data_IF_774131636766
#
_entry.id   IF_774131636766
#
_cell.length_a   1.000
_cell.length_b   1.000
_cell.length_c   1.000
_cell.angle_alpha   90.00
_cell.angle_beta   90.00
_cell.angle_gamma   90.00
#
_symmetry.space_group_name_H-M   'P 1'
#
loop_
_entity.id
_entity.type
_entity.pdbx_description
1 polymer ?
#
# COMPACT_ATOMS: atom_id res chain seq x y z
N UNK A 1 -25.93 12.31 13.10
CA UNK A 1 -24.45 12.21 13.48
C UNK A 1 -23.94 11.25 11.83
N UNK A 2 -23.51 11.68 10.75
CA UNK A 2 -22.68 11.18 10.18
C UNK A 2 -21.55 10.65 10.56
N UNK A 3 -21.52 9.10 10.98
CA UNK A 3 -20.03 8.60 10.89
C UNK A 3 -19.14 8.92 9.11
N UNK A 4 -18.14 9.54 9.60
CA UNK A 4 -17.15 9.42 8.95
C UNK A 4 -16.48 7.93 8.44
N UNK A 5 -16.52 8.08 6.94
CA UNK A 5 -16.24 6.35 6.43
C UNK A 5 -14.72 6.45 7.12
N UNK A 6 -14.48 5.46 7.46
CA UNK A 6 -13.46 4.60 7.73
C UNK A 6 -12.06 4.85 7.11
N UNK A 7 -10.95 5.61 6.92
CA UNK A 7 -9.96 5.63 6.46
C UNK A 7 -9.66 4.72 5.63
N UNK A 8 -9.53 4.41 5.03
CA UNK A 8 -8.87 3.10 3.87
C UNK A 8 -7.92 3.14 3.47
N UNK A 9 -7.11 3.02 5.04
CA UNK A 9 -5.46 3.07 4.75
C UNK A 9 -5.52 2.24 3.65
N UNK A 10 -4.88 2.16 2.45
CA UNK A 10 -4.14 1.61 1.26
C UNK A 10 -3.37 0.64 2.43
N UNK A 11 -3.01 -0.33 2.59
CA UNK A 11 -2.36 -1.12 3.60
C UNK A 11 -1.81 -1.93 2.54
N UNK A 12 -0.20 -1.54 1.79
CA UNK A 12 0.60 -1.67 1.49
C UNK A 12 0.56 -3.29 1.20
N UNK A 13 0.96 -3.50 0.55
CA UNK A 13 1.39 -5.21 0.60
C UNK A 13 2.43 -5.83 0.55
N UNK A 14 3.20 -4.63 0.93
CA UNK A 14 4.57 -5.66 1.11
C UNK A 14 4.92 -3.99 2.24
N UNK A 15 5.17 -4.65 3.62
CA UNK A 15 5.94 -3.61 4.79
C UNK A 15 7.20 -3.23 4.50
N UNK A 16 7.57 -2.05 4.58
CA UNK A 16 8.63 -1.40 4.86
C UNK A 16 9.99 -2.10 5.11
N UNK A 17 9.59 -2.92 6.39
CA UNK A 17 10.53 -3.46 7.52
C UNK A 17 11.09 -5.07 6.73
N UNK A 18 9.67 -5.90 6.12
CA UNK A 18 9.87 -7.15 5.35
C UNK A 18 10.69 -7.01 4.38
N UNK A 19 10.44 -5.58 3.54
CA UNK A 19 11.14 -5.23 2.18
C UNK A 19 12.54 -4.92 2.79
N UNK A 20 13.32 -4.70 3.76
CA UNK A 20 14.78 -4.14 4.14
C UNK A 20 15.44 -5.74 4.69
N UNK A 21 14.33 -6.55 5.69
CA UNK A 21 14.53 -7.77 6.05
C UNK A 21 15.58 -8.87 4.91
N UNK A 22 13.88 -8.44 3.87
CA UNK A 22 13.99 -9.70 2.85
C UNK A 22 15.73 -8.98 1.70
N UNK A 23 15.27 -7.91 1.73
CA UNK A 23 17.08 -7.29 0.47
C UNK A 23 18.14 -8.04 1.65
N UNK A 24 18.30 -7.76 2.87
CA UNK A 24 19.45 -8.10 3.45
C UNK A 24 19.71 -9.28 3.46
N UNK A 25 18.72 -9.87 3.60
CA UNK A 25 19.28 -11.63 3.10
C UNK A 25 19.46 -11.85 2.06
N UNK A 26 19.15 -11.36 1.04
CA UNK A 26 19.56 -11.43 -0.53
C UNK A 26 20.84 -10.73 -0.80
N UNK A 27 21.17 -9.53 -0.28
CA UNK A 27 22.49 -9.15 -0.28
C UNK A 27 23.38 -9.91 0.38
N UNK A 28 22.94 -10.52 1.28
CA UNK A 28 24.19 -11.25 2.00
C UNK A 28 24.30 -12.57 0.85
N UNK A 29 22.87 -13.51 0.14
CA UNK A 29 23.38 -14.50 -0.64
C UNK A 29 24.18 -14.15 -1.77
N UNK A 30 24.24 -12.77 -2.53
CA UNK A 30 25.00 -12.24 -3.52
C UNK A 30 26.07 -11.84 -3.49
N UNK A 31 26.44 -11.60 -1.74
CA UNK A 31 27.91 -11.12 -1.37
C UNK A 31 28.54 -12.78 -1.39
N UNK A 32 27.61 -13.97 -0.56
CA UNK A 32 28.56 -15.13 -0.83
C UNK A 32 28.85 -15.46 -2.23
N UNK A 33 27.74 -15.66 -3.50
CA UNK A 33 28.01 -15.86 -4.29
C UNK A 33 29.25 -15.47 -4.97
N UNK A 34 29.52 -13.40 -5.09
CA UNK A 34 30.54 -12.78 -5.00
C UNK A 34 31.70 -13.38 -4.63
N UNK A 35 31.72 -13.89 -3.30
CA UNK A 35 33.44 -14.63 -2.41
C UNK A 35 33.13 -15.61 -3.15
N UNK A 36 32.55 -16.82 -3.46
CA UNK A 36 32.83 -18.11 -4.15
C UNK A 36 33.24 -17.91 -5.64
N UNK A 37 32.81 -16.58 -6.30
CA UNK A 37 33.46 -16.31 -7.73
C UNK A 37 34.92 -16.12 -7.01
N UNK A 38 35.47 -15.14 -6.07
CA UNK A 38 36.62 -14.76 -5.85
C UNK A 38 37.83 -15.97 -5.46
N UNK A 39 37.14 -16.89 -5.06
CA UNK A 39 38.28 -18.23 -4.90
C UNK A 39 37.77 -19.55 -5.73
N UNK A 40 37.36 -18.94 -7.20
CA UNK A 40 37.29 -19.80 -8.01
C UNK A 40 36.50 -20.98 -7.61
N UNK A 41 35.43 -20.96 -6.27
CA UNK A 41 34.46 -21.96 -6.69
C UNK A 41 33.53 -21.87 -7.10
N UNK A 42 32.87 -22.67 -7.51
CA UNK A 42 32.07 -22.73 -8.60
C UNK A 42 30.47 -23.34 -7.91
N UNK A 43 29.57 -22.53 -7.36
CA UNK A 43 27.96 -22.52 -6.66
C UNK A 43 27.32 -22.16 -8.14
N UNK A 44 27.23 -21.91 -9.13
CA UNK A 44 26.47 -21.95 -10.49
C UNK A 44 24.70 -22.16 -10.57
N UNK A 45 24.69 -22.80 -8.87
CA UNK A 45 23.39 -23.26 -9.26
C UNK A 45 22.63 -23.69 -7.77
N UNK A 46 23.34 -23.73 -6.77
CA UNK A 46 23.06 -23.84 -4.99
C UNK A 46 22.19 -22.71 -4.70
N UNK A 47 23.05 -21.53 -4.64
CA UNK A 47 22.19 -20.41 -4.39
C UNK A 47 21.17 -20.21 -5.42
N UNK A 48 21.27 -20.10 -5.88
CA UNK A 48 19.79 -20.09 -7.38
C UNK A 48 18.66 -20.94 -6.64
N UNK A 49 19.12 -21.92 -6.93
CA UNK A 49 17.73 -23.36 -6.30
C UNK A 49 17.42 -22.79 -5.04
N UNK A 50 18.05 -22.08 -4.24
CA UNK A 50 17.59 -21.81 -2.87
C UNK A 50 16.87 -20.45 -2.87
N UNK A 51 17.51 -19.57 -3.47
CA UNK A 51 16.72 -18.24 -3.82
C UNK A 51 15.69 -17.93 -4.44
N UNK A 52 15.57 -18.70 -5.90
CA UNK A 52 14.10 -18.90 -6.79
C UNK A 52 13.26 -19.51 -6.16
N UNK A 53 13.25 -20.16 -5.66
CA UNK A 53 11.64 -20.80 -4.83
C UNK A 53 11.48 -19.69 -3.68
N UNK A 54 12.33 -19.49 -2.76
CA UNK A 54 12.02 -18.52 -1.39
C UNK A 54 11.66 -17.28 -1.94
N UNK A 55 12.33 -16.58 -2.58
CA UNK A 55 11.91 -15.18 -3.55
C UNK A 55 10.31 -15.46 -4.01
N UNK A 56 10.05 -16.24 -5.35
CA UNK A 56 9.08 -16.08 -5.88
C UNK A 56 7.88 -16.61 -4.58
N UNK A 57 7.95 -17.56 -3.69
CA UNK A 57 7.14 -17.78 -2.81
C UNK A 57 6.35 -16.67 -2.31
N UNK A 58 7.46 -16.13 -1.86
CA UNK A 58 7.31 -14.82 -0.50
C UNK A 58 7.16 -13.55 -1.54
N UNK A 59 6.88 -13.28 -2.50
CA UNK A 59 6.31 -12.35 -3.57
C UNK A 59 4.79 -12.91 -3.60
N UNK A 60 4.96 -14.01 -3.99
CA UNK A 60 3.33 -14.58 -3.91
C UNK A 60 2.67 -14.41 -3.09
N UNK A 61 3.48 -14.83 -1.72
CA UNK A 61 2.57 -14.72 -0.70
C UNK A 61 1.80 -13.01 0.22
N UNK A 62 2.56 -12.35 -0.22
CA UNK A 62 2.29 -11.11 -0.95
C UNK A 62 1.29 -10.56 -1.86
N UNK A 63 1.11 -11.16 -2.49
CA UNK A 63 0.26 -10.72 -3.75
C UNK A 63 0.92 -9.61 -4.65
N UNK A 64 1.63 -9.81 -4.62
CA UNK A 64 2.67 -8.57 -5.66
C UNK A 64 2.82 -9.86 -6.91
N UNK A 65 3.32 -9.10 -8.27
CA UNK A 65 3.34 -9.30 -9.53
C UNK A 65 4.96 -9.73 -9.17
N UNK A 66 5.34 -10.78 -9.34
CA UNK A 66 6.70 -11.62 -9.22
C UNK A 66 7.61 -11.19 -10.54
N UNK A 67 7.59 -10.58 -11.53
CA UNK A 67 7.48 -10.60 -12.87
C UNK A 67 9.03 -10.03 -13.19
N UNK A 68 9.09 -9.12 -12.77
CA UNK A 68 10.26 -8.41 -12.37
C UNK A 68 11.61 -9.78 -11.50
N UNK A 69 11.01 -9.98 -10.37
CA UNK A 69 11.99 -10.89 -9.77
C UNK A 69 12.22 -11.96 -10.57
N UNK A 70 11.81 -12.53 -11.33
CA UNK A 70 11.37 -13.67 -12.15
C UNK A 70 12.65 -13.60 -13.20
N UNK A 71 12.33 -12.43 -13.95
CA UNK A 71 13.26 -12.17 -15.09
C UNK A 71 14.89 -11.61 -14.42
N UNK A 72 14.96 -10.92 -13.03
CA UNK A 72 16.17 -11.24 -12.59
C UNK A 72 17.02 -12.53 -12.37
N UNK A 73 16.10 -13.32 -11.27
CA UNK A 73 16.54 -14.60 -11.21
C UNK A 73 16.58 -15.47 -12.87
N UNK A 74 15.90 -15.33 -13.91
CA UNK A 74 16.68 -16.24 -15.11
C UNK A 74 17.68 -15.08 -15.68
N UNK A 75 17.95 -13.74 -15.09
CA UNK A 75 19.64 -13.51 -15.33
C UNK A 75 20.90 -14.46 -14.95
N UNK A 76 20.31 -14.30 -13.77
CA UNK A 76 21.36 -15.40 -12.79
C UNK A 76 21.81 -16.49 -13.28
N UNK A 77 20.76 -16.95 -13.95
CA UNK A 77 20.96 -18.71 -14.64
C UNK A 77 22.28 -18.13 -15.54
N UNK A 78 22.61 -17.07 -16.11
CA UNK A 78 23.74 -16.70 -16.96
C UNK A 78 25.08 -17.04 -16.00
N UNK A 79 25.50 -18.31 -16.41
CA UNK A 79 27.17 -18.05 -15.65
C UNK A 79 27.75 -16.30 -15.84
N UNK A 80 28.72 -16.16 -14.85
CA UNK A 80 29.20 -14.63 -14.73
C UNK A 80 28.22 -13.64 -14.64
N UNK A 81 26.66 -13.35 -15.36
CA UNK A 81 26.19 -12.66 -15.29
C UNK A 81 25.30 -12.82 -13.69
N UNK A 82 25.22 -14.18 -13.26
CA UNK A 82 24.76 -14.62 -11.73
C UNK A 82 25.34 -13.94 -11.10
N UNK A 83 26.58 -13.70 -10.76
CA UNK A 83 27.59 -13.35 -9.46
C UNK A 83 27.36 -12.11 -9.80
N UNK A 84 26.64 -11.61 -10.02
CA UNK A 84 26.13 -10.05 -10.02
C UNK A 84 25.14 -9.96 -8.97
N UNK A 85 25.06 -9.23 -7.89
CA UNK A 85 23.94 -8.56 -7.16
C UNK A 85 22.35 -8.36 -7.79
N UNK A 86 22.16 -9.04 -9.29
CA UNK A 86 20.66 -8.88 -9.94
C UNK A 86 19.43 -9.56 -9.13
N UNK A 87 19.61 -10.59 -8.28
CA UNK A 87 17.94 -10.87 -7.53
C UNK A 87 18.53 -9.73 -6.54
N UNK A 88 18.90 -9.31 -5.95
CA UNK A 88 18.84 -7.96 -4.75
C UNK A 88 17.85 -6.80 -5.80
N UNK A 89 18.65 -6.84 -6.90
CA UNK A 89 17.98 -5.57 -7.59
C UNK A 89 17.04 -5.63 -8.14
N UNK A 90 16.95 -6.92 -8.75
CA UNK A 90 15.15 -7.31 -9.34
C UNK A 90 14.02 -7.54 -8.35
N UNK A 91 14.90 -7.72 -7.06
CA UNK A 91 13.90 -7.67 -5.87
C UNK A 91 12.97 -6.05 -5.62
N UNK A 92 14.16 -5.78 -5.04
CA UNK A 92 14.22 -3.87 -4.76
C UNK A 92 13.26 -3.86 -5.93
N UNK A 93 13.47 -3.85 -6.80
CA UNK A 93 12.79 -2.99 -7.88
C UNK A 93 11.31 -3.37 -8.17
N UNK A 94 10.66 -5.14 -8.09
CA UNK A 94 9.54 -5.23 -8.09
C UNK A 94 9.18 -4.51 -6.86
N UNK A 95 9.96 -4.53 -5.81
CA UNK A 95 8.62 -4.13 -4.35
C UNK A 95 8.88 -2.33 -4.55
N UNK A 96 9.23 -1.39 -5.15
CA UNK A 96 9.74 -0.21 -5.55
C UNK A 96 8.32 -0.03 -6.50
N UNK A 97 8.48 -0.91 -8.09
CA UNK A 97 7.20 -0.64 -9.07
C UNK A 97 5.92 -1.14 -8.10
N UNK A 98 5.94 -1.95 -7.10
CA UNK A 98 4.96 -2.42 -6.46
C UNK A 98 4.15 -1.13 -5.83
N UNK A 99 4.57 -0.35 -4.65
CA UNK A 99 4.36 0.81 -3.94
C UNK A 99 4.38 2.04 -5.24
N UNK A 100 4.84 2.02 -6.07
CA UNK A 100 4.45 2.94 -6.92
C UNK A 100 3.34 2.94 -7.48
N UNK A 101 2.68 1.81 -8.33
CA UNK A 101 0.91 1.22 -8.72
C UNK A 101 0.61 1.57 -7.38
N UNK A 102 0.45 1.00 -5.99
CA UNK A 102 0.18 1.40 -4.92
C UNK A 102 -0.59 3.12 -4.71
N UNK A 103 0.50 3.78 -4.79
CA UNK A 103 0.35 5.38 -4.16
C UNK A 103 -0.60 5.66 -5.44
N UNK A 104 -0.12 5.21 -6.93
CA UNK A 104 -1.16 5.82 -7.88
C UNK A 104 -2.09 5.38 -8.07
N UNK A 105 -2.98 4.21 -7.22
CA UNK A 105 -3.98 4.01 -7.25
C UNK A 105 -4.76 4.57 -6.35
N UNK A 106 -3.95 4.85 -4.85
CA UNK A 106 -4.36 5.63 -3.96
C UNK A 106 -4.96 6.83 -4.22
N UNK A 107 -3.75 7.59 -5.29
CA UNK A 107 -4.42 8.85 -5.43
C UNK A 107 -5.47 9.29 -6.82
N UNK A 108 -5.75 8.36 -7.50
CA UNK A 108 -6.91 8.04 -8.43
C UNK A 108 -8.08 7.91 -7.60
N UNK A 109 -8.15 6.95 -6.74
CA UNK A 109 -9.57 6.89 -5.77
C UNK A 109 -9.41 8.52 -4.95
N UNK A 110 -8.60 8.16 -4.27
CA UNK A 110 -9.08 9.91 -3.89
C UNK A 110 -9.50 11.53 -4.67
N UNK A 111 -8.99 11.24 -5.90
CA UNK A 111 -9.28 11.71 -7.09
C UNK A 111 -10.45 12.06 -7.50
N UNK A 112 -11.34 10.91 -7.63
CA UNK A 112 -12.75 10.23 -7.89
C UNK A 112 -13.60 10.26 -6.70
N UNK A 113 -13.17 10.78 -5.54
CA UNK A 113 -14.33 10.79 -4.34
C UNK A 113 -13.85 12.68 -4.47
N UNK A 114 -13.55 13.06 -4.43
CA UNK A 114 -13.01 14.19 -4.48
C UNK A 114 -13.92 14.71 -5.48
N UNK A 115 -14.15 14.10 -6.70
CA UNK A 115 -14.66 14.62 -7.77
C UNK A 115 -16.48 14.27 -7.77
N UNK A 116 -16.77 13.32 -6.73
CA UNK A 116 -18.04 12.88 -6.30
C UNK A 116 -18.79 13.88 -5.36
N UNK A 117 -17.96 14.09 -4.14
CA UNK A 117 -18.09 15.17 -3.47
C UNK A 117 -18.16 16.69 -4.34
N UNK A 118 -17.63 17.32 -5.20
CA UNK A 118 -17.60 18.19 -6.15
C UNK A 118 -18.72 18.68 -6.35
N UNK A 119 -19.08 17.47 -7.75
CA UNK A 119 -20.34 17.61 -8.20
C UNK A 119 -21.65 17.29 -7.43
N UNK A 120 -21.75 16.95 -6.21
CA UNK A 120 -23.25 16.78 -5.33
C UNK A 120 -23.12 17.95 -4.37
N UNK A 121 -22.53 19.44 -5.20
CA UNK A 121 -23.04 20.51 -4.93
C UNK A 121 -24.84 21.02 -4.94
N UNK A 122 -25.41 20.33 -4.22
CA UNK A 122 -26.82 20.74 -4.26
C UNK A 122 -26.92 22.32 -3.89
N UNK A 123 -28.34 23.06 -3.89
CA UNK A 123 -27.78 24.04 -3.50
C UNK A 123 -28.51 24.08 -2.02
N UNK A 124 -27.80 25.06 -1.25
CA UNK A 124 -27.82 25.15 0.40
C UNK A 124 -29.62 25.45 0.37
N UNK A 125 -30.34 24.43 1.30
CA UNK A 125 -31.78 25.18 1.35
C UNK A 125 -31.74 26.25 2.41
N UNK A 126 -32.04 27.18 2.16
CA UNK A 126 -31.88 28.54 2.12
C UNK A 126 -33.05 28.51 3.60
N UNK A 127 -32.67 28.01 4.61
CA UNK A 127 -33.27 28.23 6.07
C UNK A 127 -33.62 29.58 6.21
N UNK A 128 -34.99 30.18 5.75
CA UNK A 128 -35.85 30.75 6.11
C UNK A 128 -35.82 30.71 7.62
N UNK A 129 -35.14 31.85 8.32
CA UNK A 129 -35.61 31.43 9.86
C UNK A 129 -37.05 31.98 10.16
N UNK A 130 -38.00 31.01 10.63
CA UNK A 130 -39.35 31.60 10.39
C UNK A 130 -39.33 31.64 12.22
N UNK A 131 -39.62 32.71 12.46
CA UNK A 131 -39.53 33.72 13.83
C UNK A 131 -40.58 32.90 14.94
N UNK A 132 -40.32 31.81 15.81
CA UNK A 132 -41.95 31.41 16.68
C UNK A 132 -42.35 32.57 17.25
N UNK A 133 -43.60 32.62 16.74
CA UNK A 133 -44.44 33.43 17.63
C UNK A 133 -44.37 33.39 18.98
N UNK A 134 -43.67 33.91 20.20
CA UNK A 134 -43.61 34.33 21.80
C UNK A 134 -45.65 34.03 21.99
N UNK A 135 -45.64 32.89 22.83
CA UNK A 135 -47.28 33.00 23.40
C UNK A 135 -46.99 33.57 24.85
N UNK A 136 -47.22 34.81 24.65
CA UNK A 136 -47.55 35.58 25.87
C UNK A 136 -48.51 34.61 26.70
N UNK A 137 -47.87 34.09 27.87
CA UNK A 137 -48.80 33.95 29.08
C UNK A 137 -49.70 35.07 30.08
N UNK A 138 -50.81 35.19 29.91
CA UNK A 138 -51.01 37.00 30.36
C UNK A 138 -52.63 36.06 30.51
N UNK A 139 -52.96 36.06 31.98
CA UNK A 139 -53.80 35.69 32.11
C UNK A 139 -54.70 34.80 33.65
N UNK A 140 -54.17 35.10 34.79
CA UNK A 140 -54.43 34.69 36.03
C UNK A 140 -55.91 35.44 36.13
N UNK A 141 -57.09 34.90 36.08
CA UNK A 141 -58.08 35.05 36.33
C UNK A 141 -58.83 33.88 37.56
N UNK A 142 -58.61 34.69 39.08
CA UNK A 142 -59.08 34.34 40.29
C UNK A 142 -60.70 33.92 40.31
N UNK A 143 -61.37 33.06 40.35
CA UNK A 143 -62.85 33.50 40.76
C UNK A 143 -63.08 32.80 42.37
N UNK A 144 -63.48 33.63 42.89
CA UNK A 144 -64.25 33.16 44.60
C UNK A 144 -65.39 33.14 44.17
N UNK A 145 -65.74 31.40 45.15
CA UNK A 145 -67.12 31.62 45.97
C UNK A 145 -68.37 31.21 44.90
N UNK A 146 -68.39 30.05 45.45
CA UNK A 146 -70.01 29.95 46.42
C UNK A 146 -70.06 28.70 46.95
#
# INVERSE_FOLDING_TARGET
MQESPPRQQTKSKISWIAAILFSGYLLMLDTVDVLLLLFGLDDFLITDMLAFPITQLYLRWMGVRGTYNLLGNMLEFVPYLGSLPLRTMSFIFTVWMTWKEERKAALTQAQSALQRTRGSTAPLPSRTPALAPARARAGMDIRVAK
#
